data_IF_672038687641
#
_entry.id   IF_672038687641
#
_cell.length_a   1.000
_cell.length_b   1.000
_cell.length_c   1.000
_cell.angle_alpha   90.00
_cell.angle_beta   90.00
_cell.angle_gamma   90.00
#
_symmetry.space_group_name_H-M   'P 1'
#
loop_
_entity.id
_entity.type
_entity.pdbx_description
1 polymer ?
#
# COMPACT_ATOMS: atom_id res chain seq x y z
N UNK A 1 -37.92 -18.54 14.75
CA UNK A 1 -36.91 -18.25 15.43
C UNK A 1 -35.75 -18.06 14.56
N UNK A 2 -35.55 -16.96 13.50
CA UNK A 2 -34.69 -17.29 12.42
C UNK A 2 -34.34 -15.24 12.90
N UNK A 3 -32.89 -15.87 13.34
CA UNK A 3 -32.16 -14.53 13.91
C UNK A 3 -31.25 -13.67 13.40
N UNK A 4 -32.04 -13.46 11.83
CA UNK A 4 -31.17 -12.63 10.89
C UNK A 4 -31.85 -11.33 10.87
N UNK A 5 -32.77 -10.45 11.58
CA UNK A 5 -33.48 -9.81 11.56
C UNK A 5 -32.63 -8.40 12.29
N UNK A 6 -31.47 -8.49 13.02
CA UNK A 6 -30.87 -7.33 13.03
C UNK A 6 -29.54 -7.29 12.89
N UNK A 7 -29.10 -7.46 11.58
CA UNK A 7 -27.57 -7.19 10.84
C UNK A 7 -27.78 -5.96 10.03
N UNK A 8 -27.38 -4.29 10.01
CA UNK A 8 -27.80 -3.50 9.30
C UNK A 8 -26.68 -3.54 7.52
N UNK A 9 -25.91 -4.80 7.77
CA UNK A 9 -25.42 -4.77 6.40
C UNK A 9 -25.15 -6.25 6.09
N UNK A 10 -25.14 -6.40 4.79
CA UNK A 10 -25.34 -7.68 3.96
C UNK A 10 -24.07 -7.29 2.58
N UNK A 11 -23.04 -8.73 2.78
CA UNK A 11 -22.13 -8.56 1.90
C UNK A 11 -22.29 -9.32 0.71
N UNK A 12 -21.97 -9.00 -0.43
CA UNK A 12 -22.28 -9.59 -1.55
C UNK A 12 -21.18 -11.26 -1.83
N UNK A 13 -21.86 -11.92 -2.26
CA UNK A 13 -20.98 -13.35 -1.81
C UNK A 13 -19.80 -13.48 -2.61
N UNK A 14 -18.64 -14.23 -1.67
CA UNK A 14 -17.52 -14.48 -2.87
C UNK A 14 -17.07 -14.89 -3.68
N UNK A 15 -17.82 -14.93 -4.97
CA UNK A 15 -16.91 -15.80 -6.45
C UNK A 15 -17.54 -15.06 -7.44
N UNK A 16 -18.16 -13.64 -7.47
CA UNK A 16 -18.47 -13.11 -8.58
C UNK A 16 -17.20 -11.85 -8.52
N UNK A 17 -16.86 -11.20 -7.73
CA UNK A 17 -15.81 -10.55 -7.66
C UNK A 17 -14.58 -10.85 -8.28
N UNK A 18 -14.44 -11.75 -8.71
CA UNK A 18 -13.03 -12.04 -9.75
C UNK A 18 -13.18 -11.67 -11.53
N UNK A 19 -14.38 -11.96 -11.73
CA UNK A 19 -14.45 -11.79 -13.25
C UNK A 19 -14.75 -10.53 -13.13
N UNK A 20 -15.67 -9.56 -12.51
CA UNK A 20 -15.87 -7.77 -12.80
C UNK A 20 -14.52 -6.95 -12.27
N UNK A 21 -13.29 -7.46 -10.90
CA UNK A 21 -12.71 -6.72 -10.93
C UNK A 21 -11.38 -6.74 -12.27
N UNK A 22 -11.22 -7.76 -13.05
CA UNK A 22 -10.18 -7.80 -14.27
C UNK A 22 -9.68 -8.41 -13.45
N UNK A 23 -9.86 -8.90 -12.51
CA UNK A 23 -8.56 -9.74 -12.09
C UNK A 23 -7.45 -10.46 -12.76
N UNK A 24 -8.42 -11.15 -13.78
CA UNK A 24 -7.55 -12.19 -14.89
C UNK A 24 -6.59 -11.52 -15.51
N UNK A 25 -7.01 -10.20 -15.83
CA UNK A 25 -6.03 -8.86 -16.73
C UNK A 25 -4.75 -8.88 -16.08
N UNK A 26 -5.23 -8.33 -14.72
CA UNK A 26 -4.37 -7.72 -13.66
C UNK A 26 -3.34 -8.76 -13.36
N UNK A 27 -4.22 -10.03 -13.62
CA UNK A 27 -2.94 -11.71 -13.45
C UNK A 27 -2.09 -11.21 -14.38
N UNK A 28 -2.56 -11.31 -15.78
CA UNK A 28 -2.17 -11.41 -16.74
C UNK A 28 -0.87 -10.30 -17.28
N UNK A 29 -1.55 -9.19 -16.79
CA UNK A 29 -0.27 -8.53 -16.69
C UNK A 29 0.92 -8.11 -15.84
N UNK A 30 1.09 -8.70 -14.38
CA UNK A 30 1.80 -8.90 -13.32
C UNK A 30 2.82 -10.25 -14.18
N UNK A 31 2.44 -11.28 -14.36
CA UNK A 31 2.76 -12.76 -15.07
C UNK A 31 4.29 -11.61 -16.20
N UNK A 32 3.22 -11.26 -16.95
CA UNK A 32 3.92 -10.46 -18.36
C UNK A 32 4.87 -9.69 -17.53
N UNK A 33 4.53 -8.56 -16.82
CA UNK A 33 5.76 -7.76 -16.21
C UNK A 33 6.57 -8.30 -15.32
N UNK A 34 6.58 -9.51 -14.46
CA UNK A 34 7.82 -10.44 -14.29
C UNK A 34 8.18 -11.09 -14.79
N UNK A 35 7.89 -11.89 -16.13
CA UNK A 35 8.47 -12.33 -17.26
C UNK A 35 9.47 -11.49 -18.16
N UNK A 36 8.81 -10.20 -18.43
CA UNK A 36 9.67 -8.84 -19.31
C UNK A 36 10.87 -8.49 -18.37
N UNK A 37 10.59 -8.49 -16.94
CA UNK A 37 12.13 -8.17 -16.00
C UNK A 37 12.93 -9.25 -15.97
N UNK A 38 12.59 -10.80 -15.74
CA UNK A 38 13.43 -12.17 -16.09
C UNK A 38 14.07 -12.04 -17.53
N UNK A 39 13.57 -11.45 -18.49
CA UNK A 39 14.03 -11.31 -19.87
C UNK A 39 15.14 -10.05 -19.97
N UNK A 40 14.93 -8.91 -19.34
CA UNK A 40 15.31 -8.26 -19.40
C UNK A 40 16.91 -8.31 -18.67
N UNK A 41 16.53 -8.69 -17.46
CA UNK A 41 18.09 -9.49 -16.48
C UNK A 41 18.77 -10.21 -17.12
N UNK A 42 18.15 -11.06 -17.89
CA UNK A 42 18.71 -12.59 -18.60
C UNK A 42 19.56 -12.13 -19.82
N UNK A 43 18.95 -10.41 -20.64
CA UNK A 43 19.49 -10.18 -21.99
C UNK A 43 20.70 -9.52 -21.64
N UNK A 44 20.78 -8.95 -20.11
CA UNK A 44 21.99 -7.70 -19.56
C UNK A 44 23.08 -8.86 -18.60
N UNK A 45 22.60 -10.07 -18.38
CA UNK A 45 23.22 -10.53 -17.63
C UNK A 45 24.53 -11.32 -18.91
N UNK A 46 24.40 -11.53 -20.60
CA UNK A 46 24.94 -12.65 -21.30
C UNK A 46 25.86 -11.86 -21.62
N UNK A 47 26.57 -10.63 -21.43
CA UNK A 47 28.08 -9.97 -21.08
C UNK A 47 29.42 -10.27 -20.43
N UNK A 48 28.91 -11.85 -19.85
CA UNK A 48 30.33 -12.00 -19.09
C UNK A 48 29.71 -13.55 -18.13
N UNK A 49 30.53 -14.53 -18.52
CA UNK A 49 31.00 -15.99 -18.24
C UNK A 49 30.05 -16.90 -18.27
N UNK A 50 30.36 -17.75 -19.26
CA UNK A 50 29.81 -18.84 -19.83
C UNK A 50 30.33 -19.86 -18.46
N UNK A 51 29.68 -20.34 -17.49
CA UNK A 51 29.66 -21.75 -16.45
C UNK A 51 28.86 -21.67 -15.38
N UNK A 52 27.75 -22.52 -15.34
CA UNK A 52 27.06 -23.07 -14.62
C UNK A 52 25.99 -22.60 -15.18
N UNK A 53 24.69 -23.45 -15.19
CA UNK A 53 23.76 -23.16 -15.80
C UNK A 53 22.82 -22.27 -14.55
N UNK A 54 23.01 -22.01 -12.97
CA UNK A 54 22.60 -21.50 -12.20
C UNK A 54 23.22 -20.12 -11.80
N UNK A 55 24.32 -20.03 -12.47
CA UNK A 55 25.26 -19.01 -11.90
C UNK A 55 24.62 -17.49 -12.52
N UNK A 56 24.14 -17.52 -13.94
CA UNK A 56 23.60 -16.52 -14.36
C UNK A 56 22.46 -15.89 -14.19
N UNK A 57 21.54 -16.86 -13.83
CA UNK A 57 20.25 -16.37 -13.21
C UNK A 57 20.48 -16.07 -11.52
N UNK A 58 21.25 -16.52 -10.62
CA UNK A 58 21.62 -16.26 -9.38
C UNK A 58 22.10 -14.49 -9.13
N UNK A 59 22.87 -14.57 -10.35
CA UNK A 59 23.61 -13.03 -10.26
C UNK A 59 22.23 -12.25 -11.26
N UNK A 60 21.62 -12.96 -11.93
CA UNK A 60 20.89 -11.76 -12.76
C UNK A 60 19.53 -11.77 -11.77
N UNK A 61 18.89 -11.93 -10.87
CA UNK A 61 17.92 -11.99 -9.72
C UNK A 61 18.81 -11.12 -8.91
N UNK A 62 19.98 -11.02 -8.15
CA UNK A 62 20.63 -10.51 -7.32
C UNK A 62 20.83 -8.90 -8.05
N UNK A 63 21.34 -8.36 -9.43
CA UNK A 63 21.50 -7.32 -9.84
C UNK A 63 20.30 -6.82 -9.95
N UNK A 64 19.41 -7.00 -10.48
CA UNK A 64 17.27 -7.31 -10.32
C UNK A 64 17.16 -6.80 -8.77
N UNK A 65 17.37 -7.15 -7.94
CA UNK A 65 17.27 -6.88 -6.55
C UNK A 65 17.84 -5.54 -6.23
N UNK A 66 19.29 -5.72 -6.35
CA UNK A 66 19.57 -4.61 -6.31
C UNK A 66 19.80 -2.74 -6.91
N UNK A 67 19.29 -3.01 -8.24
CA UNK A 67 18.27 -2.23 -9.00
C UNK A 67 17.36 -1.73 -8.15
N UNK A 68 16.38 -2.46 -8.33
CA UNK A 68 14.68 -2.43 -7.49
C UNK A 68 14.77 -1.69 -6.56
N UNK A 69 16.14 -2.01 -5.57
CA UNK A 69 16.22 -1.74 -4.40
C UNK A 69 16.81 -0.42 -4.01
N UNK A 70 17.69 0.33 -5.15
CA UNK A 70 18.48 1.55 -5.30
C UNK A 70 17.15 2.62 -5.99
N UNK A 71 16.24 1.87 -6.82
CA UNK A 71 15.37 2.64 -7.39
C UNK A 71 14.10 2.86 -6.53
N UNK A 72 13.69 2.42 -5.52
CA UNK A 72 12.84 1.82 -4.46
C UNK A 72 13.32 2.72 -3.12
N UNK A 73 14.47 3.12 -2.87
CA UNK A 73 15.34 3.59 -2.09
C UNK A 73 14.53 4.83 -1.63
N UNK A 74 14.04 6.29 -2.75
CA UNK A 74 13.62 7.14 -2.49
C UNK A 74 12.16 7.15 -2.29
N UNK A 75 11.64 5.88 -2.62
CA UNK A 75 10.23 5.59 -2.25
C UNK A 75 10.06 5.18 -1.02
N UNK A 76 10.47 4.51 -0.29
CA UNK A 76 10.62 3.44 0.83
C UNK A 76 10.65 4.76 2.05
N UNK A 77 11.96 5.66 1.65
CA UNK A 77 12.40 6.97 2.81
C UNK A 77 11.23 7.66 2.47
N UNK A 78 10.44 8.05 1.65
CA UNK A 78 8.84 8.62 1.75
C UNK A 78 7.93 8.11 2.32
N UNK A 79 7.22 6.75 2.15
CA UNK A 79 6.48 6.21 2.74
C UNK A 79 6.60 6.26 4.48
N UNK A 80 7.88 5.78 4.39
CA UNK A 80 8.58 5.82 6.07
C UNK A 80 8.26 6.68 6.80
N UNK A 81 8.56 7.65 6.29
CA UNK A 81 8.25 9.60 7.42
C UNK A 81 6.78 9.79 7.23
N UNK A 82 6.13 8.87 6.29
CA UNK A 82 4.67 9.49 6.34
C UNK A 82 3.91 8.27 7.82
N UNK A 83 4.32 7.25 7.51
CA UNK A 83 4.12 6.44 8.46
C UNK A 83 4.64 6.63 9.89
N UNK A 84 5.92 7.18 10.35
CA UNK A 84 5.91 8.12 11.56
C UNK A 84 5.64 8.93 12.02
N UNK A 85 5.37 9.89 10.71
CA UNK A 85 4.53 11.47 10.91
C UNK A 85 2.96 10.46 11.26
N UNK A 86 2.15 9.60 10.78
CA UNK A 86 1.11 8.94 11.37
C UNK A 86 1.10 8.47 12.47
N UNK A 87 2.56 7.88 13.39
CA UNK A 87 2.56 7.53 14.50
C UNK A 87 2.47 8.41 15.88
N UNK A 88 3.27 9.50 15.37
CA UNK A 88 3.30 10.92 16.15
C UNK A 88 1.85 11.46 15.79
N UNK A 89 0.90 11.66 15.12
CA UNK A 89 -0.17 11.98 15.33
C UNK A 89 -1.04 11.18 15.89
N UNK A 90 -1.68 10.06 16.13
CA UNK A 90 -2.19 8.87 17.04
C UNK A 90 -2.65 9.87 18.41
N UNK A 91 -1.17 10.29 19.06
CA UNK A 91 -1.85 11.18 20.29
C UNK A 91 -2.75 12.45 19.96
N UNK A 92 -2.63 13.40 19.30
CA UNK A 92 -3.19 14.12 19.27
C UNK A 92 -4.78 13.81 18.65
N UNK A 93 -4.65 12.62 17.85
CA UNK A 93 -6.17 12.47 17.59
C UNK A 93 -6.95 11.78 18.75
N UNK A 94 -6.27 11.25 19.54
CA UNK A 94 -7.08 10.57 20.89
C UNK A 94 -7.31 11.76 21.59
N UNK A 95 -6.90 12.96 21.52
CA UNK A 95 -6.88 13.87 22.25
C UNK A 95 -8.02 15.01 21.53
N UNK A 96 -8.40 14.92 20.46
CA UNK A 96 -10.06 15.56 19.66
C UNK A 96 -10.37 13.98 20.50
N UNK A 97 -10.47 12.99 20.18
CA UNK A 97 -11.41 12.06 20.49
C UNK A 97 -11.76 11.87 21.83
N UNK A 98 -10.97 12.08 22.88
CA UNK A 98 -11.64 12.19 24.31
C UNK A 98 -12.12 13.72 24.22
N UNK A 99 -11.41 14.89 23.75
CA UNK A 99 -12.88 16.23 23.68
C UNK A 99 -14.32 16.18 23.75
N UNK A 100 -14.21 14.84 22.57
CA UNK A 100 -15.72 14.94 22.19
C UNK A 100 -16.39 13.79 22.45
N UNK A 101 -16.06 12.80 23.33
CA UNK A 101 -15.70 11.33 23.91
C UNK A 101 -17.32 11.40 24.85
N UNK A 102 -17.49 12.64 25.25
CA UNK A 102 -18.95 13.22 26.51
C UNK A 102 -19.88 13.48 25.74
N UNK A 103 -19.53 14.05 24.41
CA UNK A 103 -20.63 14.78 23.51
C UNK A 103 -21.53 13.48 23.17
N UNK A 104 -22.71 13.78 23.19
CA UNK A 104 -23.79 12.84 22.31
C UNK A 104 -24.36 13.18 21.48
N UNK A 105 -24.44 14.49 21.18
CA UNK A 105 -24.93 14.92 19.51
C UNK A 105 -24.74 14.79 18.42
N UNK A 106 -24.96 14.27 17.42
CA UNK A 106 -24.60 14.05 15.90
C UNK A 106 -23.82 15.19 15.24
N UNK A 107 -24.09 16.73 15.79
CA UNK A 107 -23.22 17.67 15.63
C UNK A 107 -22.11 17.58 15.66
N UNK A 108 -21.46 17.60 17.21
CA UNK A 108 -20.26 17.07 17.34
C UNK A 108 -19.46 16.26 16.64
N UNK A 109 -20.31 14.83 16.87
CA UNK A 109 -19.83 14.14 16.18
C UNK A 109 -18.96 14.59 14.94
N UNK A 110 -19.80 14.93 14.24
CA UNK A 110 -19.28 15.51 12.73
C UNK A 110 -18.32 16.55 12.66
N UNK A 111 -18.48 17.51 13.64
CA UNK A 111 -17.11 18.07 14.08
C UNK A 111 -15.83 17.17 14.76
N UNK A 112 -15.74 16.01 15.31
CA UNK A 112 -14.48 15.24 15.23
C UNK A 112 -14.19 14.72 14.48
N UNK A 113 -15.55 14.45 13.16
CA UNK A 113 -14.65 13.70 11.97
C UNK A 113 -13.70 15.09 11.31
N UNK A 114 -14.33 16.02 11.19
CA UNK A 114 -13.34 17.05 10.26
C UNK A 114 -12.35 17.74 11.26
N UNK A 115 -12.01 17.43 12.18
CA UNK A 115 -10.77 17.90 12.66
C UNK A 115 -10.09 16.75 12.97
N UNK A 116 -10.41 15.71 12.98
CA UNK A 116 -9.36 14.16 12.81
C UNK A 116 -8.80 14.13 11.16
N UNK A 117 -9.60 14.64 10.04
CA UNK A 117 -9.54 14.86 8.89
C UNK A 117 -8.60 16.08 8.55
N UNK A 118 -8.64 16.85 9.19
CA UNK A 118 -7.76 18.08 9.09
C UNK A 118 -6.24 17.64 9.40
N UNK A 119 -6.16 16.74 10.11
CA UNK A 119 -4.73 16.54 11.19
C UNK A 119 -4.30 15.67 10.33
N UNK A 120 -5.19 14.35 9.66
CA UNK A 120 -4.30 13.81 8.29
C UNK A 120 -4.14 14.92 6.64
N UNK A 121 -4.98 15.79 6.82
CA UNK A 121 -4.54 16.09 5.52
C UNK A 121 -3.08 17.28 5.56
N UNK A 122 -2.68 17.53 6.92
CA UNK A 122 -1.19 18.51 7.41
C UNK A 122 -0.57 17.40 7.11
N UNK A 123 -0.16 16.33 8.00
CA UNK A 123 0.66 15.01 7.19
C UNK A 123 1.43 14.42 6.11
N UNK A 124 -0.20 14.72 5.17
CA UNK A 124 -0.15 14.48 3.87
C UNK A 124 0.68 16.00 2.93
N UNK A 125 0.12 16.79 3.20
CA UNK A 125 1.05 18.30 2.93
C UNK A 125 2.68 18.15 3.19
N UNK A 126 2.62 17.49 4.63
CA UNK A 126 4.01 17.67 4.53
C UNK A 126 4.84 16.57 4.17
N UNK A 127 4.51 15.53 4.17
CA UNK A 127 4.72 14.16 2.72
C UNK A 127 4.99 14.95 1.41
N UNK A 128 4.61 15.61 0.71
CA UNK A 128 4.93 16.50 -0.27
C UNK A 128 5.52 17.59 -0.46
N UNK A 129 5.78 18.54 0.79
CA UNK A 129 6.70 19.57 0.79
C UNK A 129 8.00 19.01 1.02
N UNK A 130 8.58 17.81 1.31
CA UNK A 130 9.85 16.87 1.35
C UNK A 130 10.13 16.41 0.00
N UNK A 131 9.36 16.90 -1.03
CA UNK A 131 10.18 16.37 -1.93
C UNK A 131 10.53 17.82 -2.60
#
# INVERSE_FOLDING_TARGET
MNDQEDLPIQWPSKLEWSKFLGLGYIWNFLIIFIASLLNFFSSMGSHGIDGFVLGNLGIGIVLTTILIRTLSWPIYTKTNTFAFNMNLAQPEITKIQSKYASSKDPKEMQRMYFEIMRVYKSIMLICFLVF
#
